data_IF_885095496166
#
_entry.id   IF_885095496166
#
_cell.length_a   1.000
_cell.length_b   1.000
_cell.length_c   1.000
_cell.angle_alpha   90.00
_cell.angle_beta   90.00
_cell.angle_gamma   90.00
#
_symmetry.space_group_name_H-M   'P 1'
#
loop_
_entity.id
_entity.type
_entity.pdbx_description
1 polymer ?
#
# COMPACT_ATOMS: atom_id res chain seq x y z
N UNK A 1 5.22 -18.86 -8.62
CA UNK A 1 3.97 -19.07 -8.56
C UNK A 1 3.19 -18.09 -8.84
N UNK A 2 3.79 -16.69 -8.81
CA UNK A 2 4.26 -15.30 -9.55
C UNK A 2 4.85 -15.39 -10.42
N UNK A 3 4.79 -15.63 -11.48
CA UNK A 3 5.53 -16.01 -12.93
C UNK A 3 4.76 -16.08 -14.33
N UNK A 4 5.66 -15.06 -15.20
CA UNK A 4 4.66 -14.79 -16.69
C UNK A 4 3.60 -13.86 -16.25
N UNK A 5 2.65 -14.57 -16.75
CA UNK A 5 1.14 -14.00 -17.21
C UNK A 5 0.75 -14.07 -15.87
N UNK A 6 0.24 -14.58 -14.46
CA UNK A 6 0.53 -13.99 -13.01
C UNK A 6 0.94 -12.83 -12.66
N UNK A 7 2.00 -12.79 -12.44
CA UNK A 7 2.76 -11.95 -12.20
C UNK A 7 2.43 -10.19 -12.72
N UNK A 8 2.33 -10.38 -14.60
CA UNK A 8 1.52 -9.34 -14.80
C UNK A 8 0.21 -8.83 -14.19
N UNK A 9 -0.49 -9.92 -14.30
CA UNK A 9 -1.89 -9.82 -13.41
C UNK A 9 -2.04 -9.15 -11.96
N UNK A 10 -0.94 -10.05 -11.44
CA UNK A 10 -0.60 -9.08 -10.39
C UNK A 10 -0.56 -7.56 -10.50
N UNK A 11 0.48 -7.80 -10.98
CA UNK A 11 0.76 -6.07 -11.30
C UNK A 11 -0.27 -5.02 -11.86
N UNK A 12 -1.10 -5.50 -12.39
CA UNK A 12 -2.21 -4.45 -12.84
C UNK A 12 -2.82 -4.53 -11.60
N UNK A 13 -3.41 -5.66 -10.88
CA UNK A 13 -4.08 -5.30 -10.16
C UNK A 13 -4.07 -4.85 -9.00
N UNK A 14 -2.67 -4.49 -8.26
CA UNK A 14 -2.47 -4.02 -7.59
C UNK A 14 -2.76 -2.77 -7.89
N UNK A 15 -1.63 -2.16 -9.39
CA UNK A 15 -2.34 -0.62 -9.64
C UNK A 15 -3.60 -0.11 -9.15
N UNK A 16 -4.60 -1.30 -10.00
CA UNK A 16 -5.93 -0.93 -10.25
C UNK A 16 -6.90 -0.61 -8.55
N UNK A 17 -6.28 -1.25 -7.82
CA UNK A 17 -6.55 -1.49 -6.40
C UNK A 17 -5.81 0.17 -5.61
N UNK A 18 -4.83 0.47 -6.07
CA UNK A 18 -4.37 1.25 -5.74
C UNK A 18 -5.11 2.37 -5.69
N UNK A 19 -5.33 2.62 -7.75
CA UNK A 19 -6.05 3.89 -7.70
C UNK A 19 -7.31 4.13 -7.35
N UNK A 20 -8.09 2.95 -6.54
CA UNK A 20 -9.90 2.80 -6.19
C UNK A 20 -10.05 3.31 -5.09
N UNK A 21 -8.65 3.09 -3.97
CA UNK A 21 -8.63 3.39 -2.72
C UNK A 21 -7.66 4.61 -2.74
N UNK A 22 -7.46 5.28 -3.18
CA UNK A 22 -6.22 6.57 -3.41
C UNK A 22 -4.88 6.01 -2.71
N UNK A 23 -4.58 4.58 -3.24
CA UNK A 23 -3.17 4.71 -2.73
C UNK A 23 -2.75 4.88 -3.64
N UNK A 24 -1.03 5.56 -3.88
CA UNK A 24 -0.12 5.69 -4.43
C UNK A 24 0.88 5.15 -4.37
N UNK A 25 1.36 3.69 -5.66
CA UNK A 25 2.31 3.28 -5.75
C UNK A 25 3.27 3.95 -6.66
N UNK A 26 4.73 4.11 -5.50
CA UNK A 26 5.93 4.69 -6.06
C UNK A 26 6.43 3.54 -6.64
N UNK A 27 7.21 2.64 -5.78
CA UNK A 27 7.76 1.32 -6.81
C UNK A 27 6.62 -0.32 -6.28
N UNK A 28 6.78 -0.87 -7.09
CA UNK A 28 6.28 -2.18 -6.53
C UNK A 28 7.07 -3.06 -7.67
N UNK A 29 7.26 -4.40 -6.76
CA UNK A 29 8.05 -5.80 -7.19
C UNK A 29 7.34 -6.97 -6.93
N UNK A 30 7.35 -7.18 -8.50
CA UNK A 30 6.80 -9.27 -8.36
C UNK A 30 7.29 -9.66 -8.45
N UNK A 31 8.44 -10.27 -7.35
CA UNK A 31 8.72 -11.89 -7.28
C UNK A 31 7.94 -13.30 -7.81
N UNK A 32 8.78 -14.23 -7.21
CA UNK A 32 8.24 -15.52 -7.81
C UNK A 32 7.22 -15.87 -6.80
N UNK A 33 7.21 -15.50 -5.64
CA UNK A 33 7.07 -15.98 -4.42
C UNK A 33 6.48 -15.04 -3.60
N UNK A 34 6.52 -13.54 -3.80
CA UNK A 34 6.29 -12.29 -2.83
C UNK A 34 5.88 -11.11 -3.99
N UNK A 35 5.51 -10.19 -3.30
CA UNK A 35 5.40 -8.50 -3.84
C UNK A 35 6.30 -7.61 -2.82
N UNK A 36 6.73 -7.17 -3.32
CA UNK A 36 7.31 -5.56 -2.73
C UNK A 36 6.71 -4.36 -3.33
N UNK A 37 6.20 -3.72 -2.19
CA UNK A 37 5.42 -2.27 -2.76
C UNK A 37 5.61 -1.26 -1.59
N UNK A 38 6.35 0.18 -2.26
CA UNK A 38 6.25 1.18 -2.05
C UNK A 38 5.39 2.03 -1.98
N UNK A 39 4.23 2.62 -0.87
CA UNK A 39 3.65 2.94 -1.35
C UNK A 39 2.90 4.49 -0.10
N UNK A 40 1.99 5.20 -0.91
CA UNK A 40 1.55 6.56 0.25
C UNK A 40 0.04 5.87 0.33
N UNK A 41 -0.24 5.89 1.66
CA UNK A 41 -2.16 5.91 1.56
C UNK A 41 -3.05 7.05 2.71
N UNK A 42 -3.79 7.36 2.57
CA UNK A 42 -4.74 8.09 3.31
C UNK A 42 -4.82 7.76 4.81
N UNK A 43 -4.37 8.67 5.51
CA UNK A 43 -4.55 8.28 6.86
C UNK A 43 -5.55 7.90 7.99
N UNK A 44 -6.79 7.78 7.24
CA UNK A 44 -7.76 7.04 7.41
C UNK A 44 -7.83 5.76 7.49
N UNK A 45 -6.92 5.01 6.58
CA UNK A 45 -6.96 3.74 6.46
C UNK A 45 -5.51 3.49 7.27
N UNK A 46 -5.46 2.17 7.83
CA UNK A 46 -4.39 1.44 8.61
C UNK A 46 -3.50 0.71 7.65
N UNK A 47 -2.33 0.19 8.00
CA UNK A 47 -1.68 -0.64 7.16
C UNK A 47 -1.86 -2.08 7.04
N UNK A 48 -3.24 -2.57 7.66
CA UNK A 48 -3.83 -3.74 7.81
C UNK A 48 -4.65 -3.92 6.77
N UNK A 49 -5.35 -2.82 6.56
CA UNK A 49 -6.46 -2.29 5.64
C UNK A 49 -6.28 -2.09 4.52
N UNK A 50 -5.05 -1.90 3.81
CA UNK A 50 -4.22 -1.27 2.68
C UNK A 50 -3.77 -2.82 2.40
N UNK A 51 -2.72 -3.67 3.00
CA UNK A 51 -2.56 -4.64 2.66
C UNK A 51 -3.76 -5.84 2.67
N UNK A 52 -4.96 -5.85 3.34
CA UNK A 52 -5.75 -6.40 3.30
C UNK A 52 -6.50 -6.39 1.91
N UNK A 53 -6.66 -5.23 1.66
CA UNK A 53 -7.25 -4.77 0.01
C UNK A 53 -6.21 -5.35 -1.22
N UNK A 54 -5.28 -5.45 -0.64
CA UNK A 54 -4.07 -6.25 -2.06
C UNK A 54 -4.42 -7.41 -2.29
N UNK A 55 -4.33 -8.28 -1.14
CA UNK A 55 -4.08 -9.57 -0.76
C UNK A 55 -5.45 -9.91 -1.79
N UNK A 56 -6.48 -9.76 -0.63
CA UNK A 56 -7.96 -10.01 -1.12
C UNK A 56 -8.24 -9.88 -1.74
N UNK A 57 -8.69 -8.77 -2.61
CA UNK A 57 -9.57 -8.41 -4.06
C UNK A 57 -8.29 -8.78 -4.93
N UNK A 58 -7.36 -9.31 -5.24
CA UNK A 58 -6.29 -9.46 -6.19
C UNK A 58 -6.56 -11.30 -5.93
N UNK A 59 -6.14 -11.96 -5.04
CA UNK A 59 -6.31 -13.52 -4.62
C UNK A 59 -7.89 -13.92 -5.33
N UNK A 60 -8.74 -13.21 -5.04
CA UNK A 60 -10.08 -13.22 -5.77
C UNK A 60 -9.96 -13.06 -7.24
N UNK A 61 -9.43 -12.70 -7.95
CA UNK A 61 -9.53 -12.43 -8.89
C UNK A 61 -8.28 -13.26 -9.86
N UNK A 62 -7.32 -13.40 -9.44
CA UNK A 62 -6.47 -14.67 -9.92
C UNK A 62 -7.12 -15.49 -10.04
N UNK A 63 -8.08 -16.47 -8.73
CA UNK A 63 -8.72 -17.74 -8.84
C UNK A 63 -9.75 -17.79 -9.56
N UNK A 64 -10.49 -16.23 -10.31
CA UNK A 64 -11.49 -16.58 -10.76
C UNK A 64 -11.07 -16.49 -12.34
N UNK A 65 -9.29 -15.82 -12.77
CA UNK A 65 -9.10 -15.63 -13.63
C UNK A 65 -8.04 -16.93 -14.53
N UNK A 66 -7.21 -17.18 -13.07
CA UNK A 66 -6.38 -18.50 -13.50
C UNK A 66 -6.71 -19.46 -12.39
N UNK A 67 -8.06 -20.38 -12.76
CA UNK A 67 -8.69 -21.52 -11.94
C UNK A 67 -7.55 -22.85 -11.59
N UNK A 68 -6.22 -22.87 -12.67
CA UNK A 68 -5.25 -23.47 -12.43
C UNK A 68 -4.54 -23.36 -10.88
N UNK A 69 -4.40 -22.32 -10.85
CA UNK A 69 -3.85 -21.21 -9.91
C UNK A 69 -4.53 -21.93 -8.58
N UNK A 70 -5.73 -21.94 -8.44
CA UNK A 70 -6.46 -22.31 -7.17
C UNK A 70 -6.64 -23.84 -6.60
N UNK A 71 -6.38 -24.51 -8.39
CA UNK A 71 -6.13 -26.63 -7.78
C UNK A 71 -4.67 -26.46 -7.69
N UNK A 72 -3.79 -25.74 -7.83
CA UNK A 72 -2.24 -25.89 -7.36
C UNK A 72 -2.19 -25.40 -5.58
N UNK A 73 -3.36 -24.39 -5.27
CA UNK A 73 -3.01 -23.91 -3.96
C UNK A 73 -4.54 -24.48 -3.18
N UNK A 74 -4.91 -25.38 -3.39
CA UNK A 74 -6.41 -26.41 -2.86
C UNK A 74 -6.54 -25.92 -1.37
N UNK A 75 -5.71 -25.04 -0.39
CA UNK A 75 -6.11 -24.18 0.50
C UNK A 75 -7.13 -23.56 0.56
N UNK A 76 -6.76 -22.50 -0.84
CA UNK A 76 -7.85 -21.59 -1.52
C UNK A 76 -6.90 -20.46 -1.27
N UNK A 77 -5.59 -20.20 -0.77
CA UNK A 77 -4.99 -19.36 -0.34
C UNK A 77 -3.91 -18.93 -1.26
N UNK A 78 -3.78 -17.78 -2.00
CA UNK A 78 -2.74 -16.91 -2.74
C UNK A 78 -1.81 -16.32 -1.94
N UNK A 79 -2.05 -15.99 -0.80
CA UNK A 79 -1.13 -15.33 -0.06
C UNK A 79 -1.04 -15.55 1.25
N UNK A 80 0.13 -15.96 1.95
CA UNK A 80 0.10 -16.39 3.39
C UNK A 80 -0.88 -15.12 4.20
N UNK A 81 -0.99 -15.67 5.67
CA UNK A 81 -1.75 -14.60 6.48
C UNK A 81 -1.30 -13.33 6.81
N UNK A 82 0.34 -13.50 6.89
CA UNK A 82 1.50 -12.39 7.33
C UNK A 82 1.42 -11.11 6.52
N UNK A 83 2.03 -10.16 6.56
CA UNK A 83 2.66 -9.20 5.79
C UNK A 83 3.75 -8.35 6.89
N UNK A 84 4.71 -8.19 5.94
CA UNK A 84 5.57 -7.15 6.38
C UNK A 84 5.49 -5.97 6.27
N UNK A 85 5.55 -4.82 7.44
CA UNK A 85 5.47 -3.29 6.85
C UNK A 85 6.19 -2.25 7.52
N UNK A 86 7.01 -1.21 7.05
CA UNK A 86 7.79 -0.57 7.70
C UNK A 86 7.97 1.01 7.18
N UNK A 87 7.34 1.75 8.26
CA UNK A 87 7.44 3.40 8.07
C UNK A 87 8.74 3.56 7.32
N UNK A 88 8.62 4.77 6.38
CA UNK A 88 9.41 5.59 5.92
C UNK A 88 9.24 7.27 5.52
N UNK A 89 10.18 7.47 6.56
CA UNK A 89 9.75 8.80 6.78
C UNK A 89 11.11 9.51 5.96
N UNK A 90 10.60 10.40 4.77
CA UNK A 90 11.39 10.86 3.58
C UNK A 90 12.50 12.54 3.83
N UNK A 91 11.98 12.93 4.92
CA UNK A 91 12.64 14.01 5.30
C UNK A 91 12.02 14.93 6.84
N UNK A 92 11.24 14.23 7.14
CA UNK A 92 10.84 15.12 8.38
C UNK A 92 11.38 15.15 9.84
N UNK A 93 12.10 15.59 10.10
CA UNK A 93 13.23 15.78 11.18
C UNK A 93 12.35 16.48 12.72
N UNK A 94 12.75 15.66 14.11
CA UNK A 94 12.06 15.98 15.39
C UNK A 94 11.70 17.70 15.26
N UNK A 95 13.16 18.60 14.26
CA UNK A 95 12.36 20.08 14.54
C UNK A 95 11.32 20.50 14.01
N UNK A 96 11.30 19.90 12.55
CA UNK A 96 10.00 19.89 12.01
C UNK A 96 8.59 20.10 12.55
N UNK A 97 8.96 18.83 12.72
CA UNK A 97 7.81 18.92 13.69
C UNK A 97 7.59 19.43 15.22
N UNK A 98 8.61 19.85 15.64
CA UNK A 98 8.63 20.78 17.08
C UNK A 98 7.96 22.06 16.51
N UNK A 99 8.85 22.95 15.53
CA UNK A 99 8.09 23.90 14.47
C UNK A 99 6.53 23.74 14.37
N UNK A 100 6.21 22.88 13.94
CA UNK A 100 4.62 22.99 13.79
C UNK A 100 3.84 23.40 14.80
N UNK A 101 4.02 22.16 15.85
CA UNK A 101 3.50 21.93 16.94
C UNK A 101 3.22 23.32 17.80
N UNK A 102 4.50 24.18 17.90
CA UNK A 102 4.55 25.17 18.63
C UNK A 102 3.70 26.21 17.64
N UNK A 103 3.77 26.26 16.42
CA UNK A 103 3.48 27.46 15.25
C UNK A 103 1.42 26.72 15.91
N UNK A 104 1.22 25.66 15.68
CA UNK A 104 -0.34 25.64 15.64
C UNK A 104 -0.76 25.68 16.98
N UNK A 105 0.01 26.00 18.49
CA UNK A 105 -0.47 26.33 19.40
C UNK A 105 -0.73 28.23 19.40
N UNK A 106 0.37 28.56 18.76
CA UNK A 106 0.29 30.01 18.45
C UNK A 106 -0.74 30.58 17.54
N UNK A 107 -1.20 29.66 16.02
CA UNK A 107 -1.73 30.02 15.21
C UNK A 107 -3.35 30.14 15.88
N UNK A 108 -3.70 29.87 17.09
CA UNK A 108 -5.53 30.37 17.53
C UNK A 108 -5.60 31.81 17.24
N UNK A 109 -4.90 32.69 16.34
CA UNK A 109 -4.98 34.00 15.83
C UNK A 109 -4.65 33.99 14.14
N UNK A 110 -3.87 33.18 13.41
CA UNK A 110 -4.17 33.46 12.21
C UNK A 110 -3.75 32.65 11.34
N UNK A 111 -5.14 31.78 10.00
CA UNK A 111 -4.53 30.56 9.69
C UNK A 111 -3.71 30.39 7.96
N UNK A 112 -2.75 29.63 8.04
CA UNK A 112 -1.90 29.17 7.01
C UNK A 112 -1.45 28.25 6.87
N UNK A 113 -1.71 27.24 6.74
CA UNK A 113 -1.98 25.86 6.75
C UNK A 113 -1.03 25.37 5.35
N UNK A 114 -0.62 25.98 4.62
CA UNK A 114 -0.26 25.50 3.31
C UNK A 114 1.19 25.29 3.11
N UNK A 115 2.11 26.13 3.97
CA UNK A 115 3.84 26.59 3.07
C UNK A 115 4.36 25.29 3.83
N UNK A 116 4.38 23.96 4.84
CA UNK A 116 5.36 23.33 5.75
C UNK A 116 5.68 22.10 4.81
N UNK A 117 5.41 21.88 3.86
CA UNK A 117 5.72 20.26 3.38
C UNK A 117 6.10 20.87 1.19
N UNK A 118 6.54 21.60 1.30
CA UNK A 118 6.95 21.97 0.22
C UNK A 118 8.57 22.11 0.32
#
# INVERSE_FOLDING_TARGET
MLQGPIADRVREMFQEIADQYDITIEEMEVSSDHVHIFCSFPPRYSIAQVVGRFKSLSARAIFREYPQVKRRLWGGELWEDGYFARTVGDKVTAEVIRKYIQHHRNEKESGFQFKLFE
#
